data_IF_343681218772
#
_entry.id   IF_343681218772
#
_cell.length_a   1.000
_cell.length_b   1.000
_cell.length_c   1.000
_cell.angle_alpha   90.00
_cell.angle_beta   90.00
_cell.angle_gamma   90.00
#
_symmetry.space_group_name_H-M   'P 1'
#
loop_
_entity.id
_entity.type
_entity.pdbx_description
1 polymer ?
2 non-polymer ?
3 non-polymer ?
4 non-polymer ?
5 non-polymer ?
6 water ?
#
# COMPACT_ATOMS: atom_id res chain seq x y z
N UNK A 2 21.64 10.22 20.26
CA UNK A 2 20.84 10.10 19.05
C UNK A 2 19.89 8.88 19.16
N UNK A 3 18.79 8.96 18.41
CA UNK A 3 17.67 8.06 18.61
C UNK A 3 17.18 7.59 17.26
N UNK A 4 17.21 6.28 17.06
CA UNK A 4 16.75 5.70 15.80
C UNK A 4 15.49 4.89 16.01
N UNK A 5 14.55 5.07 15.09
CA UNK A 5 13.39 4.20 14.99
C UNK A 5 13.50 3.38 13.71
N UNK A 6 13.54 2.05 13.85
CA UNK A 6 13.64 1.15 12.71
C UNK A 6 12.28 0.47 12.55
N UNK A 7 11.67 0.68 11.40
CA UNK A 7 10.40 0.06 11.04
C UNK A 7 10.70 -0.99 9.95
N UNK A 8 10.54 -2.25 10.29
CA UNK A 8 10.77 -3.35 9.38
C UNK A 8 9.47 -3.86 8.79
N UNK A 9 9.41 -3.92 7.46
CA UNK A 9 8.16 -4.21 6.76
C UNK A 9 8.13 -5.55 6.03
N UNK A 10 9.26 -6.21 5.83
CA UNK A 10 9.16 -7.53 5.20
C UNK A 10 8.52 -8.54 6.16
N UNK A 11 7.59 -9.37 5.66
CA UNK A 11 7.14 -10.50 6.49
C UNK A 11 8.17 -11.58 6.69
N UNK A 12 9.28 -11.56 5.95
CA UNK A 12 10.32 -12.54 6.13
C UNK A 12 11.24 -12.18 7.28
N UNK A 13 11.84 -13.23 7.85
CA UNK A 13 12.71 -13.12 9.00
C UNK A 13 14.16 -13.12 8.60
N UNK A 14 14.86 -14.20 8.93
CA UNK A 14 16.27 -14.32 8.60
C UNK A 14 16.52 -14.17 7.10
N UNK A 15 15.55 -14.58 6.28
CA UNK A 15 15.70 -14.51 4.82
C UNK A 15 15.39 -13.15 4.17
N UNK A 16 14.84 -12.21 4.92
CA UNK A 16 14.56 -10.86 4.38
C UNK A 16 15.85 -10.12 4.08
N UNK A 17 16.02 -9.75 2.82
CA UNK A 17 17.18 -8.97 2.47
C UNK A 17 17.04 -7.51 2.88
N UNK A 18 15.82 -6.95 2.81
CA UNK A 18 15.68 -5.57 3.25
C UNK A 18 15.96 -5.43 4.77
N UNK A 19 15.43 -6.37 5.56
CA UNK A 19 15.67 -6.42 7.00
C UNK A 19 17.16 -6.59 7.27
N UNK A 20 17.79 -7.52 6.57
CA UNK A 20 19.20 -7.79 6.76
C UNK A 20 20.06 -6.55 6.48
N UNK A 21 19.84 -5.93 5.32
CA UNK A 21 20.57 -4.73 5.00
C UNK A 21 20.35 -3.60 6.01
N UNK A 22 19.11 -3.41 6.42
CA UNK A 22 18.83 -2.38 7.41
C UNK A 22 19.57 -2.68 8.73
N UNK A 23 19.64 -3.95 9.09
CA UNK A 23 20.31 -4.34 10.33
C UNK A 23 21.82 -4.22 10.22
N UNK A 24 22.35 -4.39 9.01
CA UNK A 24 23.76 -4.06 8.77
C UNK A 24 23.96 -2.57 9.12
N UNK A 25 23.09 -1.71 8.61
CA UNK A 25 23.17 -0.28 8.91
C UNK A 25 23.10 -0.03 10.41
N UNK A 26 22.13 -0.65 11.08
CA UNK A 26 21.93 -0.37 12.51
C UNK A 26 23.10 -0.83 13.35
N UNK A 27 23.67 -1.99 13.00
CA UNK A 27 24.83 -2.52 13.73
C UNK A 27 26.02 -1.58 13.55
N UNK A 28 26.24 -1.12 12.31
CA UNK A 28 27.37 -0.26 11.99
C UNK A 28 27.19 1.09 12.68
N UNK A 29 25.94 1.55 12.73
CA UNK A 29 25.65 2.79 13.41
C UNK A 29 25.97 2.71 14.90
N UNK A 30 25.52 1.62 15.53
CA UNK A 30 25.80 1.37 16.94
C UNK A 30 27.28 1.28 17.24
N UNK A 31 28.05 0.67 16.33
CA UNK A 31 29.50 0.59 16.51
C UNK A 31 30.09 1.97 16.62
N UNK A 32 29.58 2.89 15.81
CA UNK A 32 30.11 4.25 15.75
C UNK A 32 29.47 5.16 16.81
N UNK A 33 28.39 4.69 17.41
CA UNK A 33 27.60 5.51 18.31
C UNK A 33 27.08 4.62 19.42
N UNK A 34 27.99 4.21 20.32
CA UNK A 34 27.65 3.23 21.37
C UNK A 34 26.52 3.72 22.26
N UNK A 35 26.41 5.04 22.43
CA UNK A 35 25.34 5.60 23.27
C UNK A 35 23.98 5.78 22.58
N UNK A 36 23.92 5.61 21.26
CA UNK A 36 22.65 5.79 20.54
C UNK A 36 21.61 4.76 20.97
N UNK A 37 20.34 5.14 20.87
CA UNK A 37 19.24 4.24 21.20
C UNK A 37 18.55 3.84 19.93
N UNK A 38 18.25 2.56 19.81
CA UNK A 38 17.60 2.02 18.63
C UNK A 38 16.32 1.35 19.08
N UNK A 39 15.22 1.78 18.50
CA UNK A 39 13.94 1.16 18.79
C UNK A 39 13.47 0.53 17.49
N UNK A 40 12.88 -0.65 17.61
CA UNK A 40 12.33 -1.36 16.47
C UNK A 40 10.81 -1.45 16.58
N UNK A 41 10.14 -1.18 15.45
CA UNK A 41 8.68 -1.30 15.32
C UNK A 41 8.44 -2.27 14.15
N UNK A 42 8.02 -3.48 14.48
CA UNK A 42 7.78 -4.51 13.47
C UNK A 42 6.43 -4.32 12.78
N UNK A 43 6.43 -4.19 11.46
CA UNK A 43 5.16 -4.10 10.72
C UNK A 43 5.01 -5.16 9.64
N UNK A 44 6.00 -6.05 9.50
CA UNK A 44 5.97 -7.12 8.52
C UNK A 44 5.54 -8.47 9.11
N UNK A 45 6.12 -8.81 10.26
CA UNK A 45 5.86 -10.08 10.91
C UNK A 45 4.74 -9.97 11.96
N UNK A 46 4.19 -8.78 12.09
CA UNK A 46 3.12 -8.46 13.05
C UNK A 46 2.00 -7.81 12.23
N UNK A 47 0.75 -8.25 12.41
CA UNK A 47 -0.33 -7.59 11.67
C UNK A 47 -0.57 -6.23 12.30
N UNK A 48 -0.34 -5.17 11.54
CA UNK A 48 -0.63 -3.86 12.03
C UNK A 48 -2.04 -3.51 11.53
N UNK A 49 -2.97 -3.20 12.45
CA UNK A 49 -4.35 -2.95 12.00
C UNK A 49 -4.51 -1.84 10.98
N UNK A 50 -5.44 -2.04 10.06
CA UNK A 50 -5.85 -0.98 9.15
C UNK A 50 -6.68 0.09 9.84
N UNK A 51 -6.68 1.26 9.24
CA UNK A 51 -7.60 2.33 9.63
C UNK A 51 -9.03 1.84 9.47
N UNK A 52 -9.82 2.09 10.50
CA UNK A 52 -11.24 1.75 10.51
C UNK A 52 -12.11 3.02 10.47
N UNK A 53 -13.41 2.84 10.36
CA UNK A 53 -14.30 3.99 10.44
C UNK A 53 -14.22 4.64 11.80
N UNK A 54 -13.98 3.83 12.84
CA UNK A 54 -13.86 4.40 14.18
C UNK A 54 -12.61 5.27 14.31
N UNK A 55 -11.50 4.81 13.73
CA UNK A 55 -10.28 5.60 13.67
C UNK A 55 -10.55 6.93 12.98
N UNK A 56 -11.17 6.88 11.82
CA UNK A 56 -11.50 8.11 11.09
C UNK A 56 -12.32 9.09 11.93
N UNK A 57 -13.39 8.62 12.56
CA UNK A 57 -14.27 9.48 13.37
C UNK A 57 -13.46 10.12 14.49
N UNK A 58 -12.58 9.34 15.09
CA UNK A 58 -11.83 9.83 16.25
C UNK A 58 -10.75 10.83 15.77
N UNK A 59 -9.99 10.42 14.76
CA UNK A 59 -8.80 11.18 14.33
C UNK A 59 -9.18 12.51 13.69
N UNK A 60 -10.38 12.58 13.11
CA UNK A 60 -10.90 13.82 12.55
C UNK A 60 -12.02 14.48 13.40
N UNK A 61 -12.15 14.08 14.65
CA UNK A 61 -13.15 14.68 15.54
C UNK A 61 -12.87 16.18 15.66
N UNK A 62 -13.91 17.03 15.52
CA UNK A 62 -13.68 18.49 15.50
C UNK A 62 -13.26 19.09 16.85
N UNK A 63 -13.68 18.50 17.96
CA UNK A 63 -13.20 18.89 19.29
C UNK A 63 -12.47 17.70 19.91
N UNK A 64 -11.19 17.52 19.57
CA UNK A 64 -10.48 16.31 20.02
C UNK A 64 -10.50 16.10 21.54
N UNK A 65 -10.47 17.17 22.33
CA UNK A 65 -10.46 17.00 23.78
C UNK A 65 -11.75 16.33 24.30
N UNK A 66 -12.80 16.33 23.50
CA UNK A 66 -14.06 15.76 23.92
C UNK A 66 -14.23 14.30 23.54
N UNK A 67 -13.16 13.67 23.06
CA UNK A 67 -13.22 12.28 22.69
C UNK A 67 -13.50 11.41 23.90
N UNK A 68 -14.41 10.46 23.73
CA UNK A 68 -14.76 9.51 24.77
C UNK A 68 -13.58 8.56 25.00
N UNK A 69 -13.62 7.82 26.09
CA UNK A 69 -12.54 6.88 26.37
C UNK A 69 -12.48 5.80 25.30
N UNK A 70 -13.63 5.47 24.71
CA UNK A 70 -13.67 4.51 23.60
C UNK A 70 -12.96 5.07 22.37
N UNK A 71 -13.21 6.33 22.07
CA UNK A 71 -12.49 6.97 20.97
C UNK A 71 -11.02 6.97 21.23
N UNK A 72 -10.62 7.25 22.46
CA UNK A 72 -9.19 7.23 22.79
C UNK A 72 -8.59 5.84 22.58
N UNK A 73 -9.35 4.81 22.95
CA UNK A 73 -8.93 3.43 22.66
C UNK A 73 -8.69 3.20 21.16
N UNK A 74 -9.54 3.78 20.31
CA UNK A 74 -9.38 3.65 18.89
C UNK A 74 -8.10 4.29 18.36
N UNK A 75 -7.57 5.26 19.10
CA UNK A 75 -6.36 5.98 18.69
C UNK A 75 -5.11 5.61 19.49
N UNK A 76 -5.28 4.71 20.47
CA UNK A 76 -4.19 4.40 21.38
C UNK A 76 -2.94 3.87 20.62
N UNK A 77 -3.14 2.97 19.69
CA UNK A 77 -2.04 2.41 18.90
C UNK A 77 -1.38 3.51 18.04
N UNK A 78 -2.21 4.30 17.38
CA UNK A 78 -1.73 5.43 16.59
C UNK A 78 -0.88 6.36 17.46
N UNK A 79 -1.38 6.71 18.65
CA UNK A 79 -0.62 7.56 19.57
C UNK A 79 0.76 6.96 19.90
N UNK A 80 0.81 5.66 20.12
CA UNK A 80 2.06 4.97 20.43
C UNK A 80 3.00 5.04 19.23
N UNK A 81 2.48 4.77 18.05
CA UNK A 81 3.30 4.76 16.81
C UNK A 81 3.84 6.17 16.48
N UNK A 82 3.00 7.18 16.66
CA UNK A 82 3.42 8.55 16.45
C UNK A 82 4.47 8.93 17.46
N UNK A 83 4.27 8.55 18.73
CA UNK A 83 5.20 8.89 19.78
C UNK A 83 6.58 8.33 19.48
N UNK A 84 6.63 7.10 18.98
CA UNK A 84 7.91 6.51 18.55
C UNK A 84 8.64 7.37 17.52
N UNK A 85 7.89 7.90 16.58
CA UNK A 85 8.45 8.75 15.56
C UNK A 85 8.88 10.09 16.16
N UNK A 86 8.05 10.65 17.02
CA UNK A 86 8.44 11.90 17.66
C UNK A 86 9.71 11.76 18.50
N UNK A 87 9.90 10.59 19.09
CA UNK A 87 11.06 10.34 19.94
C UNK A 87 12.33 10.14 19.10
N UNK A 88 12.19 9.98 17.79
CA UNK A 88 13.34 9.62 16.97
C UNK A 88 13.94 10.80 16.22
N UNK A 89 15.24 10.70 15.93
CA UNK A 89 15.92 11.67 15.08
C UNK A 89 16.02 11.14 13.65
N UNK A 90 16.19 9.82 13.56
CA UNK A 90 16.34 9.13 12.29
C UNK A 90 15.37 7.98 12.22
N UNK A 91 14.62 7.97 11.13
CA UNK A 91 13.68 6.90 10.82
C UNK A 91 14.30 5.98 9.78
N UNK A 92 14.38 4.70 10.08
CA UNK A 92 14.84 3.72 9.10
C UNK A 92 13.68 2.81 8.78
N UNK A 93 13.28 2.79 7.52
CA UNK A 93 12.26 1.83 7.05
C UNK A 93 12.89 0.81 6.12
N UNK A 94 12.69 -0.47 6.43
CA UNK A 94 13.10 -1.53 5.53
C UNK A 94 11.85 -2.11 4.89
N UNK A 95 11.90 -2.26 3.57
CA UNK A 95 10.74 -2.78 2.85
C UNK A 95 11.07 -3.49 1.55
N UNK A 96 10.44 -4.64 1.32
CA UNK A 96 10.38 -5.17 -0.04
C UNK A 96 9.58 -4.27 -0.97
N UNK A 97 9.72 -4.51 -2.26
CA UNK A 97 8.69 -4.12 -3.20
C UNK A 97 7.73 -5.29 -3.36
N UNK A 98 6.46 -5.06 -3.06
CA UNK A 98 5.43 -6.07 -3.29
C UNK A 98 4.40 -5.50 -4.27
N UNK A 99 4.30 -6.13 -5.44
CA UNK A 99 3.35 -5.72 -6.47
C UNK A 99 3.39 -4.20 -6.74
N UNK A 100 4.62 -3.73 -6.99
CA UNK A 100 4.90 -2.34 -7.35
C UNK A 100 4.70 -1.32 -6.24
N UNK A 101 4.41 -1.80 -5.02
CA UNK A 101 4.27 -0.91 -3.89
C UNK A 101 4.93 -1.57 -2.69
N UNK A 102 4.42 -1.28 -1.51
CA UNK A 102 4.98 -1.85 -0.27
C UNK A 102 4.01 -2.89 0.29
N UNK A 103 4.52 -3.77 1.17
CA UNK A 103 3.60 -4.68 1.84
C UNK A 103 2.52 -3.92 2.62
N UNK A 104 1.33 -4.53 2.70
CA UNK A 104 0.17 -3.84 3.24
C UNK A 104 0.39 -3.37 4.69
N UNK A 105 1.16 -4.11 5.48
CA UNK A 105 1.44 -3.73 6.86
C UNK A 105 2.13 -2.36 6.97
N UNK A 106 2.98 -2.03 6.00
CA UNK A 106 3.67 -0.76 6.02
C UNK A 106 2.75 0.36 5.61
N UNK A 107 1.88 0.08 4.64
CA UNK A 107 0.79 1.02 4.35
C UNK A 107 -0.05 1.29 5.58
N UNK A 108 -0.33 0.25 6.38
CA UNK A 108 -1.17 0.44 7.58
C UNK A 108 -0.41 1.30 8.58
N UNK A 109 0.90 1.11 8.65
CA UNK A 109 1.72 1.93 9.56
C UNK A 109 1.62 3.42 9.19
N UNK A 110 1.84 3.74 7.90
CA UNK A 110 1.71 5.11 7.43
C UNK A 110 0.33 5.64 7.78
N UNK A 111 -0.71 4.85 7.53
CA UNK A 111 -2.08 5.30 7.82
C UNK A 111 -2.37 5.57 9.30
N UNK A 112 -1.62 4.94 10.22
CA UNK A 112 -1.74 5.25 11.64
C UNK A 112 -0.95 6.48 12.05
N UNK A 113 0.13 6.82 11.33
CA UNK A 113 0.99 7.92 11.80
C UNK A 113 0.79 9.27 11.12
N UNK A 114 0.04 9.32 10.01
CA UNK A 114 -0.37 10.59 9.46
C UNK A 114 -1.65 11.02 10.19
N UNK A 115 -1.53 11.99 11.10
CA UNK A 115 -2.59 12.32 12.07
C UNK A 115 -2.84 13.81 12.15
N UNK A 116 -4.06 14.19 11.86
CA UNK A 116 -4.48 15.59 11.95
C UNK A 116 -4.20 16.17 13.32
N UNK A 117 -3.54 17.32 13.33
CA UNK A 117 -3.21 18.00 14.59
C UNK A 117 -2.01 17.42 15.31
N UNK A 118 -1.39 16.38 14.76
CA UNK A 118 -0.28 15.72 15.41
C UNK A 118 0.98 15.65 14.51
N UNK A 119 0.83 15.14 13.30
CA UNK A 119 1.95 15.10 12.36
C UNK A 119 1.70 15.95 11.11
N UNK A 120 0.46 16.42 10.92
CA UNK A 120 0.19 17.49 9.95
C UNK A 120 -1.00 18.28 10.45
N UNK A 121 -1.21 19.48 9.91
CA UNK A 121 -2.41 20.24 10.21
C UNK A 121 -2.84 21.02 8.99
N UNK A 122 -3.91 21.79 9.12
CA UNK A 122 -4.35 22.63 8.01
C UNK A 122 -5.10 23.84 8.50
N UNK A 123 -5.15 24.85 7.64
CA UNK A 123 -6.05 25.99 7.85
C UNK A 123 -6.81 26.18 6.54
N UNK A 124 -7.97 26.82 6.61
CA UNK A 124 -8.77 27.09 5.42
C UNK A 124 -8.50 28.50 4.94
N UNK A 125 -8.06 28.64 3.69
CA UNK A 125 -7.93 29.96 3.08
C UNK A 125 -8.80 30.00 1.81
N UNK A 126 -9.85 30.83 1.84
CA UNK A 126 -10.83 30.87 0.75
C UNK A 126 -11.46 29.51 0.51
N UNK A 129 -8.48 23.84 2.08
CA UNK A 129 -7.51 23.57 3.13
C UNK A 129 -6.07 23.73 2.63
N UNK A 130 -5.24 24.37 3.46
CA UNK A 130 -3.80 24.48 3.22
C UNK A 130 -3.07 23.67 4.29
N UNK A 131 -2.38 22.61 3.86
CA UNK A 131 -1.76 21.64 4.78
C UNK A 131 -0.37 22.09 5.21
N UNK A 132 0.02 21.70 6.43
CA UNK A 132 1.31 22.06 6.99
C UNK A 132 1.86 20.82 7.73
N UNK A 133 3.14 20.43 7.45
CA UNK A 133 3.79 19.34 8.17
C UNK A 133 4.16 19.74 9.59
N UNK A 134 4.07 18.81 10.54
CA UNK A 134 4.40 19.12 11.94
C UNK A 134 5.66 18.43 12.46
N UNK A 135 6.22 17.47 11.73
CA UNK A 135 7.52 16.92 12.10
C UNK A 135 8.67 17.78 11.62
N UNK A 136 9.54 18.12 12.54
CA UNK A 136 10.68 18.94 12.22
C UNK A 136 11.93 18.20 12.67
N UNK A 137 13.00 18.38 11.92
CA UNK A 137 14.32 18.01 12.36
C UNK A 137 14.61 16.53 12.26
N UNK A 138 13.82 15.82 11.45
CA UNK A 138 14.00 14.38 11.33
C UNK A 138 14.55 14.06 9.95
N UNK A 139 15.15 12.87 9.83
CA UNK A 139 15.64 12.39 8.55
C UNK A 139 15.15 10.95 8.43
N UNK A 140 15.14 10.42 7.23
CA UNK A 140 14.78 9.00 7.01
C UNK A 140 15.73 8.32 6.04
N UNK A 141 15.84 7.02 6.23
CA UNK A 141 16.59 6.13 5.35
C UNK A 141 15.64 5.00 5.01
N UNK A 142 15.40 4.81 3.72
CA UNK A 142 14.60 3.72 3.24
C UNK A 142 15.53 2.68 2.60
N UNK A 143 15.48 1.46 3.11
CA UNK A 143 16.28 0.35 2.61
C UNK A 143 15.32 -0.62 1.96
N UNK A 144 15.47 -0.85 0.67
CA UNK A 144 14.49 -1.63 -0.08
C UNK A 144 15.15 -2.67 -0.97
N UNK A 145 14.45 -3.80 -1.12
CA UNK A 145 14.87 -4.91 -1.95
C UNK A 145 13.77 -5.23 -2.96
N UNK A 146 14.18 -5.55 -4.18
CA UNK A 146 13.25 -5.79 -5.27
C UNK A 146 13.72 -7.05 -6.02
N UNK A 147 12.76 -7.84 -6.47
CA UNK A 147 13.08 -9.06 -7.20
C UNK A 147 13.61 -8.75 -8.57
N UNK A 148 13.02 -7.73 -9.17
CA UNK A 148 13.32 -7.38 -10.54
C UNK A 148 14.35 -6.27 -10.64
N UNK A 149 14.46 -5.68 -11.82
CA UNK A 149 15.47 -4.67 -12.16
C UNK A 149 14.79 -3.48 -12.80
N UNK A 150 15.48 -2.35 -12.81
CA UNK A 150 15.04 -1.17 -13.54
C UNK A 150 13.96 -0.34 -12.87
N UNK A 151 13.80 -0.48 -11.54
CA UNK A 151 12.77 0.30 -10.84
C UNK A 151 13.31 1.64 -10.32
N UNK A 152 14.61 1.84 -10.47
CA UNK A 152 15.26 3.00 -9.89
C UNK A 152 15.35 4.09 -10.94
N UNK A 153 15.94 5.22 -10.57
CA UNK A 153 16.01 6.34 -11.52
C UNK A 153 16.73 5.96 -12.81
N UNK A 154 16.10 6.23 -13.93
CA UNK A 154 16.65 5.91 -15.22
C UNK A 154 16.33 4.49 -15.66
N UNK A 155 15.69 3.72 -14.79
CA UNK A 155 15.43 2.33 -15.10
C UNK A 155 14.27 2.21 -16.05
N UNK A 156 14.25 1.11 -16.79
CA UNK A 156 13.19 0.84 -17.76
C UNK A 156 11.82 0.81 -17.08
N UNK A 157 11.79 0.40 -15.81
CA UNK A 157 10.54 0.22 -15.07
C UNK A 157 10.29 1.31 -14.04
N UNK A 158 11.06 2.37 -14.09
CA UNK A 158 10.98 3.46 -13.10
C UNK A 158 9.56 3.98 -12.86
N UNK A 159 8.78 4.07 -13.94
CA UNK A 159 7.40 4.55 -13.81
C UNK A 159 6.52 3.57 -13.06
N UNK A 160 6.95 2.31 -12.95
CA UNK A 160 6.13 1.31 -12.26
C UNK A 160 6.38 1.30 -10.75
N UNK A 161 7.33 2.12 -10.29
CA UNK A 161 7.73 2.06 -8.88
C UNK A 161 6.87 2.96 -8.02
N UNK A 162 5.91 2.33 -7.31
CA UNK A 162 5.07 3.05 -6.37
C UNK A 162 5.39 2.62 -4.95
N UNK A 163 6.64 2.22 -4.73
CA UNK A 163 7.07 1.79 -3.38
C UNK A 163 7.83 2.95 -2.72
N UNK A 164 9.14 3.03 -2.90
CA UNK A 164 9.90 4.10 -2.23
C UNK A 164 9.54 5.55 -2.67
N UNK A 165 9.20 5.76 -3.96
CA UNK A 165 8.80 7.14 -4.31
C UNK A 165 7.53 7.54 -3.62
N UNK A 166 6.60 6.60 -3.44
CA UNK A 166 5.37 6.86 -2.71
C UNK A 166 5.69 7.16 -1.20
N UNK A 167 6.54 6.33 -0.60
CA UNK A 167 6.97 6.58 0.78
C UNK A 167 7.57 7.97 0.95
N UNK A 168 8.38 8.40 -0.01
CA UNK A 168 8.96 9.75 0.04
C UNK A 168 7.88 10.81 0.14
N UNK A 169 6.83 10.65 -0.65
CA UNK A 169 5.74 11.61 -0.72
C UNK A 169 4.94 11.64 0.58
N UNK A 170 4.64 10.46 1.09
CA UNK A 170 3.89 10.33 2.32
C UNK A 170 4.69 10.92 3.50
N UNK A 171 5.97 10.58 3.60
CA UNK A 171 6.82 11.13 4.67
C UNK A 171 7.01 12.65 4.53
N UNK A 172 7.15 13.13 3.29
CA UNK A 172 7.33 14.55 3.05
C UNK A 172 6.13 15.33 3.56
N UNK A 173 4.95 14.72 3.44
CA UNK A 173 3.70 15.37 3.81
C UNK A 173 3.66 15.71 5.31
N UNK A 174 4.31 14.89 6.13
CA UNK A 174 4.35 15.14 7.57
C UNK A 174 5.66 15.82 8.01
N UNK A 175 6.55 16.09 7.06
CA UNK A 175 7.71 16.96 7.30
C UNK A 175 9.07 16.30 7.15
N UNK A 176 9.09 15.03 6.79
CA UNK A 176 10.35 14.33 6.65
C UNK A 176 10.78 14.45 5.19
N UNK A 177 11.56 15.50 4.92
CA UNK A 177 12.02 15.89 3.59
C UNK A 177 13.39 15.33 3.26
N UNK A 178 14.23 15.11 4.26
CA UNK A 178 15.58 14.59 4.04
C UNK A 178 15.49 13.08 4.08
N UNK A 179 15.40 12.47 2.90
CA UNK A 179 15.17 11.03 2.78
C UNK A 179 16.19 10.43 1.81
N UNK A 180 16.88 9.40 2.27
CA UNK A 180 17.85 8.68 1.45
C UNK A 180 17.29 7.29 1.14
N UNK A 181 17.41 6.86 -0.11
CA UNK A 181 16.97 5.52 -0.51
C UNK A 181 18.17 4.66 -0.90
N UNK A 182 18.22 3.45 -0.36
CA UNK A 182 19.25 2.49 -0.72
C UNK A 182 18.48 1.28 -1.20
N UNK A 183 18.71 0.90 -2.45
CA UNK A 183 17.97 -0.20 -3.07
C UNK A 183 18.88 -1.34 -3.54
N UNK A 184 18.43 -2.58 -3.33
CA UNK A 184 19.04 -3.74 -3.96
C UNK A 184 18.04 -4.33 -4.95
N UNK A 185 18.52 -4.67 -6.14
CA UNK A 185 17.68 -5.23 -7.22
C UNK A 185 18.23 -6.58 -7.73
N UNK A 186 17.35 -7.41 -8.30
CA UNK A 186 17.75 -8.71 -8.82
C UNK A 186 17.59 -9.88 -7.84
N UNK A 187 16.79 -9.72 -6.78
CA UNK A 187 16.68 -10.76 -5.73
C UNK A 187 16.11 -12.07 -6.22
N UNK A 188 15.34 -12.02 -7.28
CA UNK A 188 14.68 -13.22 -7.77
C UNK A 188 15.66 -14.06 -8.60
N UNK A 189 16.43 -13.41 -9.46
CA UNK A 189 17.43 -14.10 -10.26
C UNK A 189 18.63 -14.49 -9.41
N UNK A 190 18.99 -13.62 -8.47
CA UNK A 190 20.11 -13.86 -7.59
C UNK A 190 21.44 -13.64 -8.30
N UNK A 193 24.10 -11.14 -10.26
CA UNK A 193 24.48 -9.77 -9.93
C UNK A 193 23.63 -9.22 -8.78
N UNK A 194 22.84 -10.09 -8.15
CA UNK A 194 22.19 -9.73 -6.88
C UNK A 194 23.25 -9.62 -5.79
N UNK A 195 24.27 -10.47 -5.88
CA UNK A 195 25.38 -10.42 -4.93
C UNK A 195 26.05 -9.05 -5.02
N UNK A 196 26.26 -8.59 -6.25
CA UNK A 196 26.88 -7.28 -6.45
C UNK A 196 25.93 -6.19 -5.92
N UNK A 197 24.65 -6.27 -6.26
CA UNK A 197 23.70 -5.22 -5.87
C UNK A 197 23.57 -5.15 -4.34
N UNK A 198 23.55 -6.31 -3.71
CA UNK A 198 23.53 -6.38 -2.25
C UNK A 198 24.84 -5.84 -1.67
N UNK A 199 25.96 -6.20 -2.27
CA UNK A 199 27.25 -5.76 -1.81
C UNK A 199 27.31 -4.24 -1.89
N UNK A 200 26.79 -3.69 -2.98
CA UNK A 200 26.86 -2.23 -3.19
C UNK A 200 25.96 -1.53 -2.14
N UNK A 201 24.80 -2.11 -1.87
CA UNK A 201 23.87 -1.54 -0.89
C UNK A 201 24.51 -1.59 0.51
N UNK A 202 25.11 -2.72 0.86
CA UNK A 202 25.85 -2.85 2.12
C UNK A 202 26.93 -1.80 2.30
N UNK A 203 27.81 -1.64 1.31
CA UNK A 203 28.85 -0.62 1.37
C UNK A 203 28.30 0.80 1.53
N UNK A 204 27.25 1.10 0.79
CA UNK A 204 26.63 2.40 0.89
C UNK A 204 26.11 2.60 2.31
N UNK A 205 25.47 1.58 2.87
CA UNK A 205 24.90 1.66 4.23
C UNK A 205 25.97 1.77 5.31
N UNK A 206 27.11 1.08 5.14
CA UNK A 206 28.21 1.29 6.08
C UNK A 206 28.74 2.73 6.03
N UNK A 207 28.84 3.30 4.83
CA UNK A 207 29.32 4.67 4.72
C UNK A 207 28.35 5.66 5.40
N UNK A 208 27.06 5.45 5.16
CA UNK A 208 26.01 6.26 5.76
C UNK A 208 26.02 6.14 7.29
N UNK A 209 26.13 4.92 7.80
CA UNK A 209 26.15 4.71 9.26
C UNK A 209 27.33 5.39 9.90
N UNK A 210 28.50 5.30 9.28
CA UNK A 210 29.71 5.78 9.93
C UNK A 210 29.84 7.28 9.84
N UNK A 211 29.11 7.91 8.92
CA UNK A 211 29.19 9.36 8.75
C UNK A 211 28.09 10.10 9.51
N UNK A 212 26.99 9.43 9.80
CA UNK A 212 25.85 10.06 10.44
C UNK A 212 26.21 10.71 11.77
N UNK B 2 -21.46 -9.74 -17.93
CA UNK B 2 -22.61 -9.70 -17.03
C UNK B 2 -22.22 -9.98 -15.57
N UNK B 3 -21.11 -10.70 -15.34
CA UNK B 3 -20.71 -11.03 -13.98
C UNK B 3 -19.75 -10.00 -13.41
N UNK B 4 -20.14 -9.39 -12.30
CA UNK B 4 -19.35 -8.31 -11.70
C UNK B 4 -18.79 -8.74 -10.36
N UNK B 5 -17.52 -8.43 -10.16
CA UNK B 5 -16.90 -8.47 -8.83
C UNK B 5 -16.66 -7.04 -8.37
N UNK B 6 -17.27 -6.70 -7.25
CA UNK B 6 -17.15 -5.37 -6.67
C UNK B 6 -16.31 -5.49 -5.42
N UNK B 7 -15.15 -4.82 -5.41
CA UNK B 7 -14.24 -4.78 -4.27
C UNK B 7 -14.32 -3.39 -3.66
N UNK B 8 -14.88 -3.29 -2.45
CA UNK B 8 -15.02 -2.02 -1.76
C UNK B 8 -13.93 -1.86 -0.72
N UNK B 9 -13.20 -0.75 -0.81
CA UNK B 9 -12.04 -0.54 0.01
C UNK B 9 -12.13 0.51 1.10
N UNK B 10 -13.18 1.34 1.09
CA UNK B 10 -13.32 2.28 2.18
C UNK B 10 -13.73 1.54 3.45
N UNK B 11 -13.09 1.89 4.57
CA UNK B 11 -13.57 1.34 5.84
C UNK B 11 -14.90 1.94 6.25
N UNK B 12 -15.31 3.02 5.62
CA UNK B 12 -16.57 3.66 6.00
C UNK B 12 -17.73 2.93 5.32
N UNK B 13 -18.89 2.93 5.97
CA UNK B 13 -20.04 2.23 5.43
C UNK B 13 -20.99 3.14 4.66
N UNK B 14 -22.09 3.49 5.30
CA UNK B 14 -23.07 4.42 4.72
C UNK B 14 -22.44 5.72 4.31
N UNK B 15 -21.46 6.19 5.06
CA UNK B 15 -20.87 7.49 4.80
C UNK B 15 -19.84 7.49 3.68
N UNK B 16 -19.47 6.31 3.18
CA UNK B 16 -18.43 6.28 2.16
C UNK B 16 -18.93 6.81 0.83
N UNK B 17 -18.26 7.84 0.32
CA UNK B 17 -18.54 8.35 -1.01
C UNK B 17 -18.07 7.43 -2.16
N UNK B 18 -16.90 6.80 -2.00
CA UNK B 18 -16.45 5.89 -3.04
C UNK B 18 -17.37 4.69 -3.11
N UNK B 19 -17.75 4.16 -1.96
CA UNK B 19 -18.71 3.05 -1.91
C UNK B 19 -20.03 3.48 -2.53
N UNK B 20 -20.53 4.66 -2.13
CA UNK B 20 -21.82 5.13 -2.64
C UNK B 20 -21.82 5.30 -4.15
N UNK B 21 -20.80 5.96 -4.69
CA UNK B 21 -20.74 6.15 -6.14
C UNK B 21 -20.66 4.79 -6.85
N UNK B 22 -19.88 3.85 -6.32
CA UNK B 22 -19.80 2.55 -6.99
C UNK B 22 -21.13 1.84 -6.96
N UNK B 23 -21.88 2.00 -5.87
CA UNK B 23 -23.20 1.36 -5.76
C UNK B 23 -24.21 2.03 -6.68
N UNK B 24 -24.04 3.33 -6.95
CA UNK B 24 -24.89 3.98 -7.94
C UNK B 24 -24.64 3.33 -9.30
N UNK B 25 -23.37 3.10 -9.62
CA UNK B 25 -23.02 2.44 -10.86
C UNK B 25 -23.66 1.05 -10.93
N UNK B 26 -23.43 0.26 -9.89
CA UNK B 26 -23.91 -1.11 -9.85
C UNK B 26 -25.42 -1.16 -10.01
N UNK B 27 -26.15 -0.33 -9.28
CA UNK B 27 -27.60 -0.33 -9.41
C UNK B 27 -28.03 0.02 -10.86
N UNK B 28 -27.44 1.07 -11.41
CA UNK B 28 -27.75 1.44 -12.78
C UNK B 28 -27.38 0.34 -13.78
N UNK B 29 -26.28 -0.36 -13.53
CA UNK B 29 -25.85 -1.42 -14.43
C UNK B 29 -26.84 -2.58 -14.40
N UNK B 30 -27.27 -2.96 -13.20
CA UNK B 30 -28.27 -4.02 -13.03
C UNK B 30 -29.59 -3.68 -13.71
N UNK B 31 -29.99 -2.42 -13.60
CA UNK B 31 -31.22 -2.02 -14.28
C UNK B 31 -31.07 -2.20 -15.78
N UNK B 32 -29.89 -1.87 -16.30
CA UNK B 32 -29.64 -1.95 -17.75
C UNK B 32 -29.37 -3.39 -18.23
N UNK B 33 -28.95 -4.23 -17.30
CA UNK B 33 -28.57 -5.63 -17.58
C UNK B 33 -29.13 -6.51 -16.48
N UNK B 34 -30.43 -6.80 -16.56
CA UNK B 34 -31.20 -7.42 -15.48
C UNK B 34 -30.68 -8.79 -15.07
N UNK B 35 -29.91 -9.42 -15.95
CA UNK B 35 -29.35 -10.73 -15.70
C UNK B 35 -28.01 -10.69 -14.94
N UNK B 36 -27.46 -9.50 -14.76
CA UNK B 36 -26.13 -9.37 -14.17
C UNK B 36 -26.10 -9.96 -12.75
N UNK B 37 -24.94 -10.47 -12.36
CA UNK B 37 -24.70 -10.95 -11.02
C UNK B 37 -23.60 -10.10 -10.44
N UNK B 38 -23.71 -9.79 -9.15
CA UNK B 38 -22.71 -8.99 -8.49
C UNK B 38 -22.25 -9.76 -7.26
N UNK B 39 -20.95 -10.02 -7.19
CA UNK B 39 -20.28 -10.55 -6.02
C UNK B 39 -19.60 -9.38 -5.34
N UNK B 40 -19.73 -9.26 -4.03
CA UNK B 40 -19.09 -8.19 -3.30
C UNK B 40 -18.02 -8.78 -2.43
N UNK B 41 -16.84 -8.18 -2.52
CA UNK B 41 -15.72 -8.61 -1.70
C UNK B 41 -15.28 -7.38 -0.90
N UNK B 42 -15.54 -7.43 0.39
CA UNK B 42 -15.24 -6.33 1.26
C UNK B 42 -13.81 -6.36 1.70
N UNK B 43 -13.08 -5.28 1.46
CA UNK B 43 -11.70 -5.19 1.96
C UNK B 43 -11.44 -3.96 2.80
N UNK B 44 -12.48 -3.13 3.01
CA UNK B 44 -12.35 -1.94 3.81
C UNK B 44 -12.85 -2.17 5.23
N UNK B 45 -14.01 -2.80 5.35
CA UNK B 45 -14.65 -3.03 6.64
C UNK B 45 -14.30 -4.37 7.31
N UNK B 46 -13.49 -5.15 6.61
CA UNK B 46 -13.07 -6.49 7.03
C UNK B 46 -11.55 -6.47 6.94
N UNK B 47 -10.85 -7.00 7.95
CA UNK B 47 -9.38 -7.00 7.92
C UNK B 47 -8.79 -8.12 7.08
N UNK B 48 -8.52 -7.85 5.81
CA UNK B 48 -7.93 -8.85 4.93
C UNK B 48 -6.47 -9.08 5.35
N UNK B 49 -6.05 -10.34 5.59
CA UNK B 49 -4.68 -10.56 6.06
C UNK B 49 -3.60 -10.13 5.08
N UNK B 50 -2.49 -9.64 5.61
CA UNK B 50 -1.29 -9.36 4.83
C UNK B 50 -0.64 -10.66 4.44
N UNK B 51 0.10 -10.62 3.34
CA UNK B 51 1.04 -11.68 2.96
C UNK B 51 2.00 -11.95 4.09
N UNK B 52 2.17 -13.24 4.40
CA UNK B 52 3.08 -13.68 5.44
C UNK B 52 4.20 -14.46 4.78
N UNK B 53 5.24 -14.81 5.53
CA UNK B 53 6.33 -15.59 4.98
C UNK B 53 5.79 -16.97 4.56
N UNK B 54 4.79 -17.47 5.28
CA UNK B 54 4.14 -18.74 4.91
C UNK B 54 3.46 -18.63 3.53
N UNK B 55 2.77 -17.53 3.29
CA UNK B 55 2.21 -17.26 1.97
C UNK B 55 3.28 -17.29 0.91
N UNK B 56 4.38 -16.57 1.13
CA UNK B 56 5.45 -16.51 0.16
C UNK B 56 6.01 -17.90 -0.14
N UNK B 57 6.27 -18.71 0.90
CA UNK B 57 6.82 -20.06 0.68
C UNK B 57 5.86 -20.90 -0.19
N UNK B 58 4.57 -20.75 0.07
CA UNK B 58 3.58 -21.57 -0.63
C UNK B 58 3.37 -21.04 -2.05
N UNK B 59 3.23 -19.72 -2.18
CA UNK B 59 2.88 -19.13 -3.48
C UNK B 59 4.01 -19.28 -4.49
N UNK B 60 5.26 -19.23 -4.01
CA UNK B 60 6.43 -19.33 -4.89
C UNK B 60 7.06 -20.70 -4.86
N UNK B 61 6.36 -21.67 -4.32
CA UNK B 61 6.81 -23.07 -4.32
C UNK B 61 7.15 -23.46 -5.75
N UNK B 62 8.36 -24.02 -5.97
CA UNK B 62 8.74 -24.41 -7.34
C UNK B 62 7.97 -25.57 -7.95
N UNK B 63 7.36 -26.38 -7.10
CA UNK B 63 6.61 -27.55 -7.54
C UNK B 63 5.28 -27.60 -6.79
N UNK B 64 4.36 -26.71 -7.17
CA UNK B 64 3.16 -26.50 -6.35
C UNK B 64 2.27 -27.72 -6.16
N UNK B 65 2.33 -28.69 -7.07
CA UNK B 65 1.56 -29.89 -6.91
C UNK B 65 1.97 -30.66 -5.63
N UNK B 66 3.19 -30.41 -5.15
CA UNK B 66 3.71 -31.04 -3.93
C UNK B 66 3.45 -30.22 -2.64
N UNK B 67 2.74 -29.09 -2.74
CA UNK B 67 2.38 -28.30 -1.55
C UNK B 67 1.72 -29.20 -0.51
N UNK B 68 2.11 -29.03 0.75
CA UNK B 68 1.52 -29.78 1.84
C UNK B 68 0.10 -29.20 2.10
N UNK B 69 -0.71 -29.91 2.89
CA UNK B 69 -2.05 -29.41 3.23
C UNK B 69 -1.95 -28.11 3.99
N UNK B 70 -0.92 -27.97 4.82
CA UNK B 70 -0.75 -26.71 5.54
C UNK B 70 -0.46 -25.55 4.59
N UNK B 71 0.41 -25.77 3.60
CA UNK B 71 0.67 -24.73 2.61
C UNK B 71 -0.57 -24.40 1.80
N UNK B 72 -1.37 -25.39 1.44
CA UNK B 72 -2.62 -25.11 0.75
C UNK B 72 -3.56 -24.25 1.62
N UNK B 73 -3.61 -24.52 2.91
CA UNK B 73 -4.35 -23.69 3.86
C UNK B 73 -3.85 -22.23 3.84
N UNK B 74 -2.54 -22.04 3.73
CA UNK B 74 -1.96 -20.71 3.68
C UNK B 74 -2.41 -19.93 2.45
N UNK B 75 -2.82 -20.64 1.39
CA UNK B 75 -3.25 -20.02 0.15
C UNK B 75 -4.77 -20.10 -0.07
N UNK B 76 -5.50 -20.62 0.92
CA UNK B 76 -6.93 -20.90 0.68
C UNK B 76 -7.69 -19.59 0.43
N UNK B 77 -7.37 -18.55 1.21
CA UNK B 77 -8.04 -17.25 1.03
C UNK B 77 -7.64 -16.68 -0.34
N UNK B 78 -6.36 -16.76 -0.69
CA UNK B 78 -5.91 -16.27 -1.98
C UNK B 78 -6.66 -16.98 -3.13
N UNK B 79 -6.75 -18.29 -3.08
CA UNK B 79 -7.48 -19.06 -4.09
C UNK B 79 -8.94 -18.60 -4.24
N UNK B 80 -9.60 -18.33 -3.11
CA UNK B 80 -10.97 -17.85 -3.14
C UNK B 80 -11.02 -16.48 -3.81
N UNK B 81 -10.11 -15.59 -3.41
CA UNK B 81 -10.08 -14.24 -3.99
C UNK B 81 -9.78 -14.24 -5.48
N UNK B 82 -8.79 -15.05 -5.89
CA UNK B 82 -8.52 -15.22 -7.30
C UNK B 82 -9.72 -15.80 -8.01
N UNK B 83 -10.33 -16.83 -7.45
CA UNK B 83 -11.50 -17.46 -8.06
C UNK B 83 -12.61 -16.46 -8.38
N UNK B 84 -12.88 -15.53 -7.44
CA UNK B 84 -13.88 -14.48 -7.65
C UNK B 84 -13.52 -13.63 -8.87
N UNK B 85 -12.22 -13.34 -9.04
CA UNK B 85 -11.76 -12.59 -10.19
C UNK B 85 -11.90 -13.39 -11.49
N UNK B 86 -11.47 -14.67 -11.49
CA UNK B 86 -11.68 -15.56 -12.63
C UNK B 86 -13.15 -15.59 -13.10
N UNK B 87 -14.05 -15.62 -12.13
CA UNK B 87 -15.47 -15.77 -12.39
C UNK B 87 -16.13 -14.52 -12.93
N UNK B 88 -15.45 -13.39 -12.84
CA UNK B 88 -16.02 -12.10 -13.22
C UNK B 88 -15.64 -11.71 -14.66
N UNK B 89 -16.45 -10.83 -15.23
CA UNK B 89 -16.16 -10.13 -16.48
C UNK B 89 -15.70 -8.69 -16.23
N UNK B 90 -16.31 -8.06 -15.22
CA UNK B 90 -16.05 -6.68 -14.88
C UNK B 90 -15.67 -6.63 -13.42
N UNK B 91 -14.53 -6.01 -13.15
CA UNK B 91 -14.07 -5.75 -11.80
C UNK B 91 -14.37 -4.30 -11.46
N UNK B 92 -15.11 -4.05 -10.39
CA UNK B 92 -15.30 -2.69 -9.92
C UNK B 92 -14.60 -2.53 -8.58
N UNK B 93 -13.69 -1.57 -8.48
CA UNK B 93 -12.98 -1.31 -7.24
C UNK B 93 -13.38 0.09 -6.78
N UNK B 94 -13.86 0.22 -5.55
CA UNK B 94 -14.13 1.52 -4.99
C UNK B 94 -13.07 1.79 -3.93
N UNK B 95 -12.49 2.98 -3.92
CA UNK B 95 -11.44 3.28 -2.97
C UNK B 95 -11.25 4.75 -2.73
N UNK B 96 -11.05 5.12 -1.46
CA UNK B 96 -10.54 6.45 -1.19
C UNK B 96 -9.08 6.51 -1.53
N UNK B 97 -8.55 7.72 -1.61
CA UNK B 97 -7.11 7.91 -1.53
C UNK B 97 -6.79 8.11 -0.05
N UNK B 98 -5.89 7.28 0.47
CA UNK B 98 -5.38 7.41 1.81
C UNK B 98 -3.88 7.63 1.73
N UNK B 99 -3.42 8.79 2.22
CA UNK B 99 -2.02 9.14 2.22
C UNK B 99 -1.31 8.83 0.89
N UNK B 100 -1.89 9.38 -0.16
CA UNK B 100 -1.38 9.32 -1.55
C UNK B 100 -1.41 7.95 -2.17
N UNK B 101 -2.04 7.00 -1.50
CA UNK B 101 -2.18 5.66 -2.05
C UNK B 101 -3.57 5.11 -1.70
N UNK B 102 -3.69 3.80 -1.53
CA UNK B 102 -4.99 3.20 -1.17
C UNK B 102 -4.97 2.71 0.27
N UNK B 103 -6.15 2.50 0.86
CA UNK B 103 -6.19 1.92 2.19
C UNK B 103 -5.48 0.56 2.20
N UNK B 104 -4.93 0.20 3.35
CA UNK B 104 -4.04 -0.95 3.40
C UNK B 104 -4.77 -2.25 3.07
N UNK B 105 -6.07 -2.36 3.37
CA UNK B 105 -6.81 -3.56 3.01
C UNK B 105 -6.84 -3.85 1.51
N UNK B 106 -6.86 -2.81 0.68
CA UNK B 106 -6.88 -3.01 -0.75
C UNK B 106 -5.48 -3.43 -1.22
N UNK B 107 -4.45 -2.88 -0.60
CA UNK B 107 -3.09 -3.34 -0.91
C UNK B 107 -3.02 -4.85 -0.60
N UNK B 108 -3.59 -5.23 0.55
CA UNK B 108 -3.62 -6.63 0.96
C UNK B 108 -4.36 -7.53 -0.07
N UNK B 109 -5.52 -7.07 -0.55
CA UNK B 109 -6.26 -7.76 -1.60
C UNK B 109 -5.39 -8.01 -2.84
N UNK B 110 -4.75 -6.97 -3.37
CA UNK B 110 -3.85 -7.13 -4.49
C UNK B 110 -2.75 -8.15 -4.18
N UNK B 111 -2.17 -8.07 -2.99
CA UNK B 111 -1.09 -8.98 -2.60
C UNK B 111 -1.57 -10.44 -2.55
N UNK B 112 -2.85 -10.66 -2.33
CA UNK B 112 -3.41 -12.01 -2.39
C UNK B 112 -3.72 -12.51 -3.81
N UNK B 113 -4.03 -11.61 -4.74
CA UNK B 113 -4.52 -12.06 -6.05
C UNK B 113 -3.48 -12.10 -7.17
N UNK B 114 -2.34 -11.45 -6.94
CA UNK B 114 -1.21 -11.56 -7.86
C UNK B 114 -0.45 -12.81 -7.46
N UNK B 115 -0.62 -13.86 -8.27
CA UNK B 115 -0.22 -15.22 -7.92
C UNK B 115 0.53 -15.89 -9.03
N UNK B 116 1.75 -16.28 -8.73
CA UNK B 116 2.62 -16.95 -9.69
C UNK B 116 1.98 -18.23 -10.22
N UNK B 117 1.88 -18.33 -11.53
CA UNK B 117 1.31 -19.51 -12.18
C UNK B 117 -0.20 -19.53 -12.27
N UNK B 118 -0.83 -18.46 -11.77
CA UNK B 118 -2.27 -18.38 -11.66
C UNK B 118 -2.81 -17.09 -12.31
N UNK B 119 -2.34 -15.93 -11.88
CA UNK B 119 -2.70 -14.68 -12.54
C UNK B 119 -1.54 -14.05 -13.31
N UNK B 120 -0.31 -14.52 -13.08
CA UNK B 120 0.82 -14.15 -13.95
C UNK B 120 1.76 -15.31 -14.01
N UNK B 121 2.61 -15.34 -15.02
CA UNK B 121 3.60 -16.39 -15.08
C UNK B 121 4.91 -15.81 -15.50
N UNK B 122 5.95 -16.64 -15.46
CA UNK B 122 7.25 -16.20 -15.93
C UNK B 122 7.84 -17.22 -16.86
N UNK B 123 8.62 -16.70 -17.80
CA UNK B 123 9.40 -17.51 -18.73
C UNK B 123 10.74 -16.83 -18.91
N UNK B 130 10.93 -13.39 -18.31
CA UNK B 130 9.92 -12.38 -18.60
C UNK B 130 8.59 -12.76 -17.94
N UNK B 131 7.98 -11.81 -17.27
CA UNK B 131 6.68 -12.03 -16.63
C UNK B 131 5.58 -11.77 -17.66
N UNK B 132 4.54 -12.59 -17.66
CA UNK B 132 3.40 -12.36 -18.55
C UNK B 132 2.10 -12.47 -17.76
N UNK B 133 1.06 -11.76 -18.20
CA UNK B 133 -0.24 -11.82 -17.52
C UNK B 133 -1.03 -13.06 -17.94
N UNK B 134 -1.89 -13.54 -17.04
CA UNK B 134 -2.71 -14.70 -17.37
C UNK B 134 -4.22 -14.41 -17.46
N UNK B 135 -4.70 -13.30 -16.93
CA UNK B 135 -6.13 -13.00 -17.07
C UNK B 135 -6.47 -12.43 -18.41
N UNK B 136 -7.55 -12.94 -18.99
CA UNK B 136 -8.00 -12.44 -20.28
C UNK B 136 -9.49 -12.15 -20.26
N UNK B 137 -9.90 -11.17 -21.05
CA UNK B 137 -11.29 -10.88 -21.27
C UNK B 137 -11.94 -10.06 -20.16
N UNK B 138 -11.13 -9.51 -19.24
CA UNK B 138 -11.68 -8.73 -18.13
C UNK B 138 -11.55 -7.24 -18.42
N UNK B 139 -12.37 -6.44 -17.73
CA UNK B 139 -12.19 -4.99 -17.73
C UNK B 139 -12.41 -4.52 -16.29
N UNK B 140 -12.01 -3.30 -15.98
CA UNK B 140 -12.13 -2.81 -14.62
C UNK B 140 -12.58 -1.35 -14.62
N UNK B 141 -13.33 -1.01 -13.57
CA UNK B 141 -13.71 0.35 -13.29
C UNK B 141 -13.25 0.64 -11.88
N UNK B 142 -12.46 1.71 -11.74
CA UNK B 142 -12.03 2.18 -10.43
C UNK B 142 -12.80 3.44 -10.12
N UNK B 143 -13.53 3.41 -9.02
CA UNK B 143 -14.29 4.55 -8.53
C UNK B 143 -13.58 5.05 -7.28
N UNK B 144 -13.04 6.26 -7.36
CA UNK B 144 -12.19 6.77 -6.29
C UNK B 144 -12.59 8.17 -5.84
N UNK B 145 -12.42 8.38 -4.53
CA UNK B 145 -12.72 9.63 -3.90
C UNK B 145 -11.50 10.17 -3.18
N UNK B 146 -11.28 11.49 -3.31
CA UNK B 146 -10.12 12.16 -2.73
C UNK B 146 -10.56 13.44 -2.03
N UNK B 147 -10.00 13.70 -0.86
CA UNK B 147 -10.32 14.95 -0.15
C UNK B 147 -9.74 16.18 -0.81
N UNK B 148 -8.56 16.03 -1.42
CA UNK B 148 -7.84 17.12 -2.05
C UNK B 148 -8.11 17.23 -3.54
N UNK B 149 -7.24 17.93 -4.24
CA UNK B 149 -7.47 18.21 -5.65
C UNK B 149 -6.18 18.15 -6.46
N UNK B 150 -6.34 17.93 -7.76
CA UNK B 150 -5.25 18.01 -8.71
C UNK B 150 -4.47 16.72 -8.84
N UNK B 151 -5.06 15.60 -8.41
CA UNK B 151 -4.39 14.30 -8.49
C UNK B 151 -4.65 13.56 -9.80
N UNK B 152 -5.54 14.11 -10.61
CA UNK B 152 -5.88 13.47 -11.86
C UNK B 152 -4.97 13.93 -12.97
N UNK B 153 -5.17 13.38 -14.18
CA UNK B 153 -4.34 13.72 -15.35
C UNK B 153 -4.27 15.24 -15.59
N UNK B 154 -3.07 15.78 -15.72
CA UNK B 154 -2.87 17.21 -15.92
C UNK B 154 -3.00 18.03 -14.64
N UNK B 155 -3.22 17.36 -13.51
CA UNK B 155 -3.40 18.07 -12.23
C UNK B 155 -2.08 18.48 -11.65
N UNK B 156 -2.08 19.52 -10.81
CA UNK B 156 -0.83 20.00 -10.21
C UNK B 156 -0.14 18.93 -9.36
N UNK B 157 -0.94 18.00 -8.83
CA UNK B 157 -0.44 16.99 -7.91
C UNK B 157 -0.42 15.56 -8.49
N UNK B 158 -0.46 15.47 -9.81
CA UNK B 158 -0.58 14.18 -10.49
C UNK B 158 0.53 13.20 -10.09
N UNK B 159 1.74 13.75 -9.97
CA UNK B 159 2.93 12.94 -9.70
C UNK B 159 2.86 12.31 -8.31
N UNK B 160 2.04 12.89 -7.43
CA UNK B 160 1.86 12.39 -6.08
C UNK B 160 0.78 11.30 -5.96
N UNK B 161 0.02 11.06 -7.03
CA UNK B 161 -1.05 10.06 -6.98
C UNK B 161 -0.55 8.63 -7.16
N UNK B 162 -0.41 7.91 -6.06
CA UNK B 162 0.03 6.52 -6.06
C UNK B 162 -1.15 5.61 -5.69
N UNK B 163 -2.37 6.08 -5.97
CA UNK B 163 -3.56 5.26 -5.69
C UNK B 163 -4.01 4.56 -6.97
N UNK B 164 -4.87 5.21 -7.77
CA UNK B 164 -5.37 4.57 -8.98
C UNK B 164 -4.30 4.31 -10.07
N UNK B 165 -3.28 5.20 -10.20
CA UNK B 165 -2.23 4.82 -11.17
C UNK B 165 -1.48 3.56 -10.75
N UNK B 166 -1.26 3.36 -9.45
CA UNK B 166 -0.65 2.13 -8.97
C UNK B 166 -1.57 0.93 -9.22
N UNK B 167 -2.86 1.09 -8.94
CA UNK B 167 -3.81 -0.01 -9.22
C UNK B 167 -3.76 -0.40 -10.69
N UNK B 168 -3.67 0.57 -11.58
CA UNK B 168 -3.57 0.28 -12.99
C UNK B 168 -2.37 -0.60 -13.29
N UNK B 169 -1.24 -0.27 -12.67
CA UNK B 169 0.00 -1.01 -12.91
C UNK B 169 -0.13 -2.46 -12.45
N UNK B 170 -0.61 -2.65 -11.22
CA UNK B 170 -0.77 -4.01 -10.67
C UNK B 170 -1.80 -4.81 -11.47
N UNK B 171 -2.93 -4.19 -11.77
CA UNK B 171 -3.94 -4.85 -12.58
C UNK B 171 -3.43 -5.16 -13.99
N UNK B 172 -2.67 -4.24 -14.58
CA UNK B 172 -2.11 -4.49 -15.88
C UNK B 172 -1.15 -5.66 -15.89
N UNK B 173 -0.39 -5.82 -14.83
CA UNK B 173 0.59 -6.91 -14.72
C UNK B 173 -0.07 -8.31 -14.81
N UNK B 174 -1.30 -8.42 -14.32
CA UNK B 174 -2.02 -9.71 -14.40
C UNK B 174 -2.96 -9.81 -15.61
N UNK B 175 -3.06 -8.75 -16.39
CA UNK B 175 -3.72 -8.80 -17.69
C UNK B 175 -5.02 -7.99 -17.82
N UNK B 176 -5.33 -7.19 -16.82
CA UNK B 176 -6.49 -6.32 -16.91
C UNK B 176 -6.04 -4.94 -17.38
N UNK B 177 -6.12 -4.71 -18.68
CA UNK B 177 -5.63 -3.46 -19.26
C UNK B 177 -6.71 -2.59 -19.90
N UNK B 178 -7.97 -2.96 -19.69
CA UNK B 178 -9.06 -2.07 -20.05
C UNK B 178 -9.60 -1.54 -18.73
N UNK B 179 -9.05 -0.42 -18.28
CA UNK B 179 -9.35 0.13 -16.98
C UNK B 179 -9.83 1.56 -17.13
N UNK B 180 -10.97 1.85 -16.52
CA UNK B 180 -11.51 3.20 -16.49
C UNK B 180 -11.49 3.73 -15.06
N UNK B 181 -11.11 4.99 -14.89
CA UNK B 181 -11.09 5.63 -13.57
C UNK B 181 -12.09 6.76 -13.51
N UNK B 182 -12.96 6.74 -12.53
CA UNK B 182 -13.87 7.85 -12.28
C UNK B 182 -13.51 8.36 -10.88
N UNK B 183 -13.15 9.63 -10.80
CA UNK B 183 -12.66 10.23 -9.56
C UNK B 183 -13.53 11.40 -9.14
N UNK B 184 -13.82 11.49 -7.86
CA UNK B 184 -14.42 12.70 -7.28
C UNK B 184 -13.33 13.29 -6.39
N UNK B 185 -13.11 14.61 -6.51
CA UNK B 185 -12.10 15.30 -5.72
C UNK B 185 -12.72 16.45 -4.93
N UNK B 186 -12.06 16.88 -3.87
CA UNK B 186 -12.58 17.94 -3.03
C UNK B 186 -13.76 17.47 -2.18
N UNK B 196 -19.91 18.68 -6.25
CA UNK B 196 -19.85 19.07 -7.67
C UNK B 196 -19.15 17.98 -8.46
N UNK B 197 -17.90 17.68 -8.09
CA UNK B 197 -17.11 16.65 -8.74
C UNK B 197 -17.82 15.31 -8.58
N UNK B 198 -18.41 15.09 -7.39
CA UNK B 198 -19.16 13.87 -7.12
C UNK B 198 -20.33 13.78 -8.09
N UNK B 199 -21.07 14.86 -8.23
CA UNK B 199 -22.24 14.89 -9.10
C UNK B 199 -21.80 14.63 -10.53
N UNK B 200 -20.65 15.19 -10.92
CA UNK B 200 -20.05 14.87 -12.22
C UNK B 200 -19.65 13.39 -12.31
N UNK B 201 -19.09 12.85 -11.23
CA UNK B 201 -18.74 11.43 -11.22
C UNK B 201 -20.00 10.59 -11.32
N UNK B 202 -21.01 10.96 -10.56
CA UNK B 202 -22.25 10.20 -10.53
C UNK B 202 -22.85 10.16 -11.93
N UNK B 203 -22.91 11.31 -12.59
CA UNK B 203 -23.41 11.35 -13.96
C UNK B 203 -22.52 10.56 -14.93
N UNK B 204 -21.20 10.61 -14.74
CA UNK B 204 -20.33 9.79 -15.58
C UNK B 204 -20.61 8.30 -15.38
N UNK B 205 -20.84 7.88 -14.14
CA UNK B 205 -21.10 6.47 -13.82
C UNK B 205 -22.45 5.95 -14.38
N UNK B 206 -23.49 6.77 -14.30
CA UNK B 206 -24.78 6.42 -14.88
C UNK B 206 -24.59 6.19 -16.38
N UNK B 207 -23.87 7.07 -17.06
CA UNK B 207 -23.66 6.91 -18.49
C UNK B 207 -22.87 5.63 -18.79
N UNK B 208 -21.84 5.37 -18.01
CA UNK B 208 -21.02 4.18 -18.22
C UNK B 208 -21.84 2.92 -17.99
N UNK B 209 -22.74 2.97 -17.02
CA UNK B 209 -23.56 1.81 -16.66
C UNK B 209 -24.53 1.46 -17.79
N UNK B 210 -25.00 2.46 -18.51
CA UNK B 210 -25.87 2.20 -19.67
C UNK B 210 -25.04 1.67 -20.83
#
# INVERSE_FOLDING_TARGET
MSRILAVHASPRGERSQSRRLAEVFLAAYREAHPQARVARREVGRVPLPAVTEAFVAAAFHPQPEQRSLAMQADLALSDQLVGELFDSDLLVISTPMYNFSVPSGLKAWIDQIVRLGVTFDFVLDNGVAQYRPLLRGKRALIVTSRGGHGFGPGGENQAMNHADPWLRTALGFIGIDEVTVVAAEGEESGGRSFEDSCDEAEQRLLALARSA
MSRILAVHASPRGERSQSRRLAEVFLAAYREAHPQARVARREVGRVPLPAVTEAFVAAAFHPQPEQRSLAMQADLALSDQLVGELFDSDLLVISTPMYNFSVPSGLKAWIDQIVRLGVTFDFVLDNGVAQYRPLLRGKRALIVTSRGGHGFGPGGENQAMNHADPWLRTALGFIGIDEVTVVAAEGEESGGRSFEDSCDEAEQRLLALARSA
#
